data_IF_471409761974
#
_entry.id   IF_471409761974
#
_cell.length_a   1.000
_cell.length_b   1.000
_cell.length_c   1.000
_cell.angle_alpha   90.00
_cell.angle_beta   90.00
_cell.angle_gamma   90.00
#
_symmetry.space_group_name_H-M   'P 1'
#
loop_
_entity.id
_entity.type
_entity.pdbx_description
1 polymer ?
#
# COMPACT_ATOMS: atom_id res chain seq x y z
N UNK A 1 -21.42 9.38 33.60
CA UNK A 1 -19.86 8.99 34.13
C UNK A 1 -19.55 8.52 32.63
N UNK A 2 -18.72 9.07 32.29
CA UNK A 2 -18.07 8.98 30.56
C UNK A 2 -17.70 8.14 30.15
N UNK A 3 -18.64 7.02 29.60
CA UNK A 3 -17.26 5.79 28.77
C UNK A 3 -15.98 6.32 28.36
N UNK A 4 -15.29 5.38 28.97
CA UNK A 4 -13.86 5.18 28.72
C UNK A 4 -13.67 4.63 27.31
N UNK A 5 -13.72 5.33 26.40
CA UNK A 5 -13.61 4.83 25.13
C UNK A 5 -11.99 4.62 25.14
N UNK A 6 -12.06 3.07 24.54
CA UNK A 6 -10.74 2.40 24.23
C UNK A 6 -9.61 3.24 23.46
N UNK A 7 -8.72 3.23 23.62
CA UNK A 7 -7.33 3.92 22.52
C UNK A 7 -7.76 3.37 21.64
N UNK A 8 -8.53 4.07 20.06
CA UNK A 8 -8.67 3.92 18.48
C UNK A 8 -7.52 3.58 18.15
N UNK A 9 -6.95 2.13 18.07
CA UNK A 9 -6.19 1.97 16.88
C UNK A 9 -6.29 1.87 15.38
N UNK A 10 -7.60 3.36 15.38
CA UNK A 10 -7.87 3.55 14.56
C UNK A 10 -7.36 4.11 12.97
N UNK A 11 -6.50 2.99 12.98
CA UNK A 11 -5.89 3.63 11.51
C UNK A 11 -6.77 4.07 10.46
N UNK A 12 -6.98 5.07 9.59
CA UNK A 12 -7.75 5.28 7.95
C UNK A 12 -7.93 4.19 7.58
N UNK A 13 -8.39 3.68 6.71
CA UNK A 13 -9.17 2.91 5.54
C UNK A 13 -9.63 3.21 4.69
N UNK A 14 -9.26 2.56 3.17
CA UNK A 14 -9.94 2.36 1.99
C UNK A 14 -10.30 1.81 1.26
N UNK A 15 -11.57 1.64 1.21
CA UNK A 15 -12.23 0.94 0.37
C UNK A 15 -12.32 0.66 -1.03
N UNK A 16 -12.31 -0.49 -1.32
CA UNK A 16 -11.99 -0.97 -2.77
C UNK A 16 -13.25 -1.33 -3.40
N UNK A 17 -13.77 -0.59 -4.44
CA UNK A 17 -14.69 -0.51 -5.01
C UNK A 17 -15.12 -1.26 -6.18
N UNK A 18 -16.07 -1.78 -6.25
CA UNK A 18 -15.79 -3.18 -7.95
C UNK A 18 -17.17 -2.02 -8.47
N UNK A 19 -17.02 -1.78 -10.04
CA UNK A 19 -17.81 -1.12 -10.86
C UNK A 19 -18.74 -2.05 -11.84
N UNK A 20 -18.09 -3.48 -11.93
CA UNK A 20 -18.67 -4.51 -12.74
C UNK A 20 -19.68 -4.71 -12.13
N UNK A 21 -20.29 -4.62 -10.54
CA UNK A 21 -21.75 -5.33 -10.16
C UNK A 21 -20.89 -7.32 -10.19
N UNK A 22 -19.70 -7.43 -9.47
CA UNK A 22 -19.41 -8.72 -9.84
C UNK A 22 -19.27 -8.79 -8.39
N UNK A 23 -19.09 -8.05 -7.37
CA UNK A 23 -18.82 -8.64 -6.15
C UNK A 23 -20.11 -7.93 -4.99
N UNK A 24 -20.30 -8.80 -3.59
CA UNK A 24 -20.85 -8.75 -2.99
C UNK A 24 -20.83 -7.08 -2.29
N UNK A 25 -22.42 -6.28 -2.64
CA UNK A 25 -22.32 -4.65 -2.33
C UNK A 25 -21.35 -4.30 -3.06
N UNK A 26 -20.68 -4.37 -3.82
CA UNK A 26 -19.48 -3.77 -4.87
C UNK A 26 -18.46 -3.86 -4.00
N UNK A 27 -18.31 -4.33 -2.73
CA UNK A 27 -17.11 -4.43 -2.07
C UNK A 27 -16.20 -5.38 -2.69
N UNK A 28 -15.24 -4.73 -2.57
CA UNK A 28 -13.95 -5.95 -2.98
C UNK A 28 -12.74 -6.25 -2.33
N UNK A 29 -12.57 -5.31 -1.41
CA UNK A 29 -11.76 -5.01 -0.09
C UNK A 29 -11.55 -3.53 1.16
N UNK A 30 -11.45 -3.90 1.81
CA UNK A 30 -11.12 -2.93 2.86
C UNK A 30 -9.85 -2.72 3.48
N UNK A 31 -9.21 -1.95 3.02
CA UNK A 31 -7.42 -1.77 3.54
C UNK A 31 -7.18 -0.99 4.82
N UNK A 32 -6.85 -1.72 5.45
CA UNK A 32 -6.68 -0.20 6.86
C UNK A 32 -4.93 -0.20 7.05
N UNK A 33 -5.13 0.55 8.24
CA UNK A 33 -3.85 0.66 9.46
C UNK A 33 -3.19 1.69 8.69
N UNK A 34 -3.62 2.47 7.75
CA UNK A 34 -3.29 3.85 6.93
C UNK A 34 -2.80 4.98 8.67
N UNK A 35 -1.86 5.28 8.62
CA UNK A 35 -0.92 6.26 10.32
C UNK A 35 -1.82 7.45 9.40
N UNK A 36 -2.06 8.25 8.35
CA UNK A 36 -2.95 9.47 8.32
C UNK A 36 -3.31 9.33 7.46
N UNK A 37 -4.64 10.77 7.11
CA UNK A 37 -5.30 10.43 6.22
C UNK A 37 -4.91 10.89 4.81
N UNK A 38 -3.70 11.59 4.69
CA UNK A 38 -2.81 12.08 3.21
C UNK A 38 -2.32 10.99 2.66
N UNK A 39 -2.14 9.74 3.63
CA UNK A 39 -1.26 8.44 2.73
C UNK A 39 -2.23 7.60 2.43
N UNK A 40 -3.46 7.39 3.36
CA UNK A 40 -4.90 6.89 3.12
C UNK A 40 -5.72 7.63 1.36
N UNK A 41 -5.17 8.84 1.55
CA UNK A 41 -5.87 9.43 0.07
C UNK A 41 -4.86 9.42 -1.31
N UNK A 42 -3.18 9.12 -0.79
CA UNK A 42 -2.76 9.09 -1.72
C UNK A 42 -2.99 8.03 -2.51
N UNK A 43 -2.72 6.34 -1.58
CA UNK A 43 -3.19 5.45 -1.99
C UNK A 43 -4.50 5.08 -2.72
N UNK A 44 -5.54 5.60 -2.31
CA UNK A 44 -6.75 5.39 -3.41
C UNK A 44 -6.51 6.45 -4.18
N UNK A 45 -5.60 7.23 -4.41
CA UNK A 45 -5.77 8.00 -5.81
C UNK A 45 -4.66 7.20 -6.95
N UNK A 46 -3.71 7.05 -5.89
CA UNK A 46 -2.65 5.94 -6.79
C UNK A 46 -2.95 4.49 -7.44
N UNK A 47 -4.28 4.04 -6.45
CA UNK A 47 -5.18 2.54 -6.70
C UNK A 47 -6.24 2.72 -8.03
N UNK A 48 -6.73 4.27 -7.85
CA UNK A 48 -7.33 4.13 -8.95
C UNK A 48 -7.44 4.29 -10.28
N UNK A 49 -5.49 5.38 -10.03
CA UNK A 49 -4.68 5.69 -11.15
C UNK A 49 -4.12 4.16 -11.67
N UNK A 50 -4.03 3.12 -11.13
CA UNK A 50 -3.55 2.01 -11.64
C UNK A 50 -4.69 0.95 -12.49
N UNK A 51 -5.56 1.41 -11.78
CA UNK A 51 -6.78 0.91 -12.03
C UNK A 51 -7.53 1.01 -13.48
N UNK A 52 -7.80 2.40 -13.59
CA UNK A 52 -8.09 2.99 -15.06
C UNK A 52 -7.25 2.88 -16.20
N UNK A 53 -5.66 2.40 -15.58
CA UNK A 53 -4.36 2.18 -16.97
C UNK A 53 -4.94 0.64 -17.17
N UNK A 54 -4.80 0.07 -16.54
CA UNK A 54 -5.52 -0.82 -16.81
C UNK A 54 -6.32 -1.42 -17.97
N UNK A 55 -7.39 -0.40 -18.08
CA UNK A 55 -8.08 -0.81 -18.75
C UNK A 55 -8.12 0.27 -20.10
N UNK A 56 -7.01 0.94 -19.87
CA UNK A 56 -6.15 1.30 -21.39
C UNK A 56 -5.58 0.17 -22.26
N UNK A 57 -6.82 0.60 -23.52
CA UNK A 57 -6.17 -0.11 -24.91
C UNK A 57 -4.98 1.40 -25.71
N UNK A 58 -4.33 0.34 -26.14
CA UNK A 58 -3.50 1.06 -27.34
C UNK A 58 -4.16 2.01 -28.48
N UNK A 59 -4.46 3.13 -28.14
CA UNK A 59 -5.21 4.25 -29.18
C UNK A 59 -6.72 4.54 -28.32
N UNK A 60 -7.00 3.64 -27.49
CA UNK A 60 -8.32 4.21 -27.17
C UNK A 60 -8.51 5.97 -27.11
N UNK A 61 -9.87 5.94 -26.81
CA UNK A 61 -10.04 7.73 -26.53
C UNK A 61 -9.71 7.92 -25.01
N UNK A 62 -9.65 8.53 -24.62
CA UNK A 62 -10.53 8.67 -22.91
C UNK A 62 -11.60 8.46 -21.90
N UNK A 63 -12.85 8.78 -23.60
CA UNK A 63 -14.22 8.11 -23.30
C UNK A 63 -13.93 6.87 -23.23
N UNK A 64 -13.46 6.08 -24.44
CA UNK A 64 -13.67 4.54 -24.26
C UNK A 64 -12.58 4.22 -22.52
N UNK A 65 -11.32 4.66 -22.74
CA UNK A 65 -10.99 4.54 -21.61
C UNK A 65 -12.08 4.52 -20.17
N UNK A 66 -12.51 5.63 -20.02
CA UNK A 66 -13.59 5.84 -19.03
C UNK A 66 -14.74 4.96 -18.99
N UNK A 67 -15.31 4.52 -19.98
CA UNK A 67 -16.50 3.60 -20.47
C UNK A 67 -16.06 1.99 -20.00
N UNK A 68 -14.93 1.69 -20.14
CA UNK A 68 -14.43 0.19 -20.06
C UNK A 68 -14.01 0.50 -18.53
N UNK A 69 -13.32 1.52 -17.62
CA UNK A 69 -13.52 1.79 -16.28
C UNK A 69 -14.57 1.59 -15.52
N UNK A 70 -15.75 2.62 -16.13
CA UNK A 70 -16.74 1.99 -15.21
C UNK A 70 -17.24 0.74 -15.62
N UNK A 71 -16.93 -0.13 -16.61
CA UNK A 71 -17.73 -1.42 -16.65
C UNK A 71 -16.83 -2.69 -15.86
N UNK A 72 -15.79 -2.44 -15.88
CA UNK A 72 -14.92 -3.48 -15.10
C UNK A 72 -13.61 -3.30 -14.58
N UNK A 73 -13.82 -1.73 -14.34
CA UNK A 73 -12.47 -1.00 -13.35
C UNK A 73 -13.15 -1.24 -11.47
N UNK A 74 -11.94 -1.13 -10.94
CA UNK A 74 -12.03 -1.04 -9.47
C UNK A 74 -11.77 0.62 -8.77
N UNK A 75 -12.62 1.32 -7.85
CA UNK A 75 -12.40 2.33 -7.09
C UNK A 75 -12.29 2.38 -5.95
N UNK A 76 -11.37 3.27 -5.18
CA UNK A 76 -11.23 3.29 -4.02
C UNK A 76 -12.07 4.88 -3.21
N UNK A 77 -12.25 4.45 -2.35
CA UNK A 77 -12.74 5.42 -1.45
C UNK A 77 -12.17 5.22 0.05
N UNK A 78 -12.01 6.65 0.86
CA UNK A 78 -11.12 6.67 2.09
C UNK A 78 -12.52 6.76 3.22
N UNK A 79 -12.83 5.52 3.43
CA UNK A 79 -13.93 5.39 5.02
C UNK A 79 -13.74 6.71 6.01
N UNK A 80 -14.51 7.11 6.46
CA UNK A 80 -14.95 8.45 7.77
C UNK A 80 -14.00 8.94 7.09
N UNK A 81 -13.94 9.42 6.28
CA UNK A 81 -12.81 11.10 5.57
C UNK A 81 -13.80 12.23 5.61
N UNK A 82 -14.84 11.38 5.13
CA UNK A 82 -16.19 13.11 4.72
C UNK A 82 -15.81 13.55 3.87
N UNK A 83 -15.65 14.88 3.99
CA UNK A 83 -15.79 16.01 2.87
C UNK A 83 -13.67 16.15 2.40
N UNK A 84 -13.03 15.31 3.44
CA UNK A 84 -11.67 15.37 3.32
C UNK A 84 -10.77 14.28 2.86
N UNK A 85 -11.53 13.22 2.77
CA UNK A 85 -11.50 12.60 1.48
C UNK A 85 -11.27 12.74 0.00
N UNK A 86 -10.38 11.42 -0.48
CA UNK A 86 -10.04 11.57 -1.68
C UNK A 86 -11.09 11.31 -2.62
N UNK A 87 -11.71 11.51 -3.54
CA UNK A 87 -12.94 11.30 -4.42
C UNK A 87 -12.32 11.14 -5.95
N UNK A 88 -12.46 9.96 -6.63
CA UNK A 88 -11.94 9.13 -7.90
C UNK A 88 -12.25 10.36 -9.05
N UNK A 89 -13.63 10.88 -8.48
CA UNK A 89 -14.81 12.03 -9.64
C UNK A 89 -13.66 13.15 -9.10
N UNK A 90 -13.37 13.37 -8.78
CA UNK A 90 -12.70 14.69 -8.80
C UNK A 90 -11.37 14.81 -9.76
N UNK A 91 -10.44 13.83 -10.61
CA UNK A 91 -9.53 13.94 -10.94
C UNK A 91 -9.89 13.01 -12.41
N UNK A 92 -11.10 11.95 -12.56
CA UNK A 92 -11.22 11.17 -13.41
C UNK A 92 -10.72 11.47 -14.83
N UNK A 93 -11.15 13.05 -14.98
CA UNK A 93 -11.27 13.25 -16.52
C UNK A 93 -9.86 13.57 -16.94
N UNK A 94 -9.00 14.00 -16.19
CA UNK A 94 -7.34 13.74 -16.09
C UNK A 94 -6.60 12.53 -16.29
N UNK A 95 -7.20 11.75 -15.31
CA UNK A 95 -6.74 10.12 -15.90
C UNK A 95 -7.08 9.15 -17.12
N UNK A 96 -8.32 9.95 -17.37
CA UNK A 96 -8.93 9.09 -18.81
C UNK A 96 -8.02 9.94 -20.16
N UNK A 97 -7.75 10.80 -20.21
CA UNK A 97 -6.91 12.15 -21.03
C UNK A 97 -5.44 11.21 -21.60
N UNK A 98 -4.91 11.50 -19.88
CA UNK A 98 -3.34 11.68 -19.67
C UNK A 98 -2.87 9.69 -19.46
N UNK A 99 -2.37 8.94 -20.11
CA UNK A 99 -1.41 7.81 -19.61
C UNK A 99 -0.80 8.52 -18.37
N UNK A 100 -0.66 7.02 -17.88
CA UNK A 100 0.05 7.44 -16.15
C UNK A 100 1.20 7.10 -16.28
N UNK A 101 1.97 7.76 -15.39
CA UNK A 101 3.81 7.16 -15.45
C UNK A 101 3.56 5.86 -14.15
N UNK A 102 4.83 5.02 -14.15
CA UNK A 102 4.92 4.27 -13.73
C UNK A 102 4.64 4.60 -11.72
N UNK A 103 4.91 5.45 -11.45
CA UNK A 103 5.02 6.07 -10.00
C UNK A 103 4.28 6.43 -9.93
N UNK A 104 3.06 6.89 -10.25
CA UNK A 104 1.99 7.78 -10.16
C UNK A 104 0.98 6.08 -10.11
N UNK A 105 1.27 4.80 -10.33
CA UNK A 105 0.30 3.58 -10.63
C UNK A 105 0.77 3.23 -8.82
N UNK A 106 1.74 3.72 -8.62
CA UNK A 106 2.32 2.32 -7.82
C UNK A 106 2.11 2.62 -5.98
N UNK A 107 0.88 2.13 -6.26
CA UNK A 107 0.17 2.08 -4.83
C UNK A 107 0.72 1.23 -4.14
N UNK A 108 1.31 0.28 -4.49
CA UNK A 108 2.56 -1.34 -3.66
C UNK A 108 3.12 -0.07 -2.64
N UNK A 109 3.58 0.52 -3.19
CA UNK A 109 4.94 1.35 -2.58
C UNK A 109 4.16 2.06 -1.01
N UNK A 110 2.54 2.04 -1.55
CA UNK A 110 2.11 3.12 0.09
C UNK A 110 1.25 2.56 0.47
N UNK A 111 0.92 0.44 0.08
CA UNK A 111 0.44 -0.57 0.91
C UNK A 111 0.71 -0.36 2.26
N UNK A 112 0.14 -0.35 3.18
CA UNK A 112 0.31 -0.57 4.94
C UNK A 112 0.51 -1.89 5.38
N UNK A 113 -0.43 -2.87 4.41
CA UNK A 113 0.21 -4.34 4.97
C UNK A 113 1.99 -4.84 4.26
N UNK A 114 2.46 -4.00 3.52
CA UNK A 114 3.70 -3.89 3.64
C UNK A 114 4.31 -3.97 4.65
N UNK A 115 4.36 -2.39 5.02
CA UNK A 115 4.52 -2.19 6.01
C UNK A 115 4.99 -2.33 7.23
N UNK A 116 3.70 -3.56 7.89
CA UNK A 116 3.56 -4.04 9.09
C UNK A 116 4.55 -5.48 8.90
N UNK A 117 4.53 -5.74 8.02
CA UNK A 117 5.91 -7.51 8.01
C UNK A 117 7.38 -6.72 8.07
N UNK A 118 7.62 -5.41 7.66
CA UNK A 118 9.39 -4.99 7.67
C UNK A 118 9.36 -4.61 9.40
N UNK A 119 8.49 -4.57 10.02
CA UNK A 119 8.05 -3.87 11.85
C UNK A 119 8.53 -5.19 12.96
N UNK A 120 7.96 -6.43 12.30
CA UNK A 120 7.97 -7.40 13.34
C UNK A 120 9.84 -8.34 13.29
N UNK A 121 10.20 -8.31 11.94
CA UNK A 121 11.66 -8.76 11.85
C UNK A 121 12.55 -8.01 13.08
N UNK A 122 12.52 -6.87 13.77
CA UNK A 122 13.42 -6.08 14.56
C UNK A 122 13.35 -6.61 15.94
N UNK A 123 12.43 -7.68 16.21
CA UNK A 123 12.42 -7.77 18.09
C UNK A 123 12.34 -9.36 18.25
N UNK A 124 13.48 -10.24 17.05
CA UNK A 124 14.08 -11.26 17.40
C UNK A 124 15.90 -11.31 17.99
N UNK A 125 16.30 -10.30 17.49
CA UNK A 125 17.66 -10.56 16.98
C UNK A 125 18.21 -10.64 18.49
N UNK A 126 17.77 -11.94 19.06
CA UNK A 126 18.39 -12.66 20.71
C UNK A 126 19.62 -11.96 21.07
N UNK A 127 19.37 -11.04 21.96
CA UNK A 127 20.44 -11.06 22.65
C UNK A 127 20.72 -12.17 23.49
N UNK A 128 21.55 -12.84 23.24
CA UNK A 128 22.35 -13.98 24.05
C UNK A 128 23.91 -13.50 24.22
N UNK A 129 23.52 -12.90 25.60
CA UNK A 129 24.81 -12.52 26.43
C UNK A 129 25.48 -13.55 26.56
N UNK A 130 26.99 -13.16 27.23
CA UNK A 130 27.83 -13.78 28.27
C UNK A 130 28.73 -15.36 27.78
N UNK A 131 29.92 -14.98 27.80
CA UNK A 131 31.55 -15.05 28.16
C UNK A 131 31.65 -16.14 28.49
N UNK A 132 33.07 -16.13 28.68
CA UNK A 132 34.14 -16.83 29.28
C UNK A 132 34.67 -18.08 28.58
N UNK A 133 35.98 -17.78 28.48
CA UNK A 133 37.74 -18.59 28.86
C UNK A 133 37.96 -20.25 27.93
N UNK A 134 39.10 -20.32 27.33
CA UNK A 134 40.31 -21.46 27.88
C UNK A 134 40.53 -21.66 26.45
N UNK A 135 41.83 -21.39 26.30
CA UNK A 135 43.28 -22.46 26.57
C UNK A 135 43.32 -22.82 25.15
N UNK A 136 44.63 -23.30 24.50
CA UNK A 136 45.85 -22.75 24.37
C UNK A 136 46.28 -22.37 22.95
N UNK A 137 47.30 -21.62 22.29
CA UNK A 137 48.02 -21.35 21.19
C UNK A 137 48.24 -22.16 20.26
N UNK A 138 48.19 -22.51 19.09
CA UNK A 138 48.44 -22.92 17.85
C UNK A 138 49.44 -22.63 16.80
N UNK A 139 50.74 -22.60 16.73
CA UNK A 139 51.94 -22.01 16.33
C UNK A 139 51.52 -22.78 15.00
N UNK A 140 51.47 -23.09 13.51
CA UNK A 140 51.94 -23.94 12.96
C UNK A 140 52.71 -22.64 11.47
N UNK A 141 53.91 -22.17 11.97
CA UNK A 141 55.25 -22.30 10.54
C UNK A 141 55.35 -21.19 10.59
N UNK A 142 56.23 -20.50 10.82
CA UNK A 142 57.98 -19.74 9.97
C UNK A 142 57.57 -20.31 8.58
N UNK A 143 57.50 -18.90 7.74
CA UNK A 143 57.99 -18.39 6.45
C UNK A 143 58.57 -19.89 5.65
N UNK A 144 57.77 -19.79 4.36
CA UNK A 144 58.50 -20.07 3.36
C UNK A 144 58.21 -19.41 2.23
N UNK A 145 58.79 -18.27 1.81
CA UNK A 145 58.82 -17.60 0.73
C UNK A 145 60.35 -16.71 0.62
N UNK A 146 60.98 -17.28 -0.24
CA UNK A 146 62.02 -16.77 -1.68
C UNK A 146 63.36 -15.97 -0.82
#
# INVERSE_FOLDING_TARGET
>A
MSETEAPQEQGWKVRILDLSGGAEDNIVEEVGVFHDLAHANAFARAYVRDSVERCRTPGASAKDVLSVWMSFGEDAVVIDAQEDGWHSANELDDFTATPATPMERDWRTLDPRRLIDAEEISLTADDSDEEDAGDEPFDPGLHNLH
#
